data_IF_283699769311
#
_entry.id   IF_283699769311
#
_cell.length_a   1.000
_cell.length_b   1.000
_cell.length_c   1.000
_cell.angle_alpha   90.00
_cell.angle_beta   90.00
_cell.angle_gamma   90.00
#
_symmetry.space_group_name_H-M   'P 1'
#
loop_
_entity.id
_entity.type
_entity.pdbx_description
1 polymer ?
#
# COMPACT_ATOMS: atom_id res chain seq x y z
N UNK A 1 14.21 21.26 -16.22
CA UNK A 1 13.44 20.70 -15.86
C UNK A 1 12.05 21.16 -16.11
N UNK A 2 11.74 21.83 -17.13
CA UNK A 2 10.19 22.46 -16.25
C UNK A 2 9.32 22.76 -17.69
N UNK A 3 9.45 22.29 -18.57
CA UNK A 3 8.41 21.80 -19.46
C UNK A 3 7.55 20.65 -19.30
N UNK A 4 7.95 19.68 -18.82
CA UNK A 4 6.84 18.45 -18.63
C UNK A 4 5.60 18.98 -17.31
N UNK A 5 6.13 19.95 -16.30
CA UNK A 5 5.64 20.45 -15.06
C UNK A 5 4.81 20.94 -15.08
N UNK A 6 4.88 22.29 -16.55
CA UNK A 6 4.23 23.37 -17.08
C UNK A 6 3.18 22.64 -17.83
N UNK A 7 3.25 21.74 -18.28
CA UNK A 7 2.35 20.93 -19.53
C UNK A 7 1.41 20.20 -18.42
N UNK A 8 1.87 19.47 -17.12
CA UNK A 8 1.15 19.27 -16.60
C UNK A 8 0.28 19.87 -15.66
N UNK A 9 0.88 21.37 -15.21
CA UNK A 9 -0.55 22.63 -14.79
C UNK A 9 -1.49 22.83 -15.46
N UNK A 10 -0.77 22.85 -16.93
CA UNK A 10 -1.91 23.60 -18.24
C UNK A 10 -2.63 22.29 -18.19
N UNK A 11 -2.63 21.04 -18.67
CA UNK A 11 -3.61 19.64 -18.44
C UNK A 11 -4.85 19.96 -17.31
N UNK A 12 -4.23 20.37 -15.97
CA UNK A 12 -4.68 19.99 -14.91
C UNK A 12 -6.11 21.27 -14.68
N UNK A 13 -5.79 22.07 -15.21
CA UNK A 13 -5.81 23.63 -15.05
C UNK A 13 -6.89 24.60 -16.12
N UNK A 14 -6.57 23.48 -17.46
CA UNK A 14 -7.68 23.99 -18.31
C UNK A 14 -8.74 23.49 -18.16
N UNK A 15 -9.76 25.01 -19.24
CA UNK A 15 -11.41 24.40 -19.51
C UNK A 15 -11.53 23.12 -20.03
N UNK A 16 -10.56 22.48 -21.02
CA UNK A 16 -11.05 21.88 -21.44
C UNK A 16 -9.74 20.65 -21.30
N UNK A 17 -9.55 20.29 -19.77
CA UNK A 17 -8.75 19.37 -19.10
C UNK A 17 -8.56 18.07 -20.00
N UNK A 18 -9.71 17.91 -20.36
CA UNK A 18 -10.37 16.00 -20.84
C UNK A 18 -9.49 15.73 -22.08
N UNK A 19 -9.37 16.98 -22.66
CA UNK A 19 -8.90 17.07 -24.50
C UNK A 19 -7.48 16.89 -24.54
N UNK A 20 -7.09 17.53 -22.90
CA UNK A 20 -5.66 17.37 -23.22
C UNK A 20 -5.28 16.34 -23.83
N UNK A 21 -3.91 16.21 -24.35
CA UNK A 21 -2.64 15.23 -24.96
C UNK A 21 -1.89 14.42 -23.84
N UNK A 22 -2.08 15.13 -22.98
CA UNK A 22 -1.85 13.77 -21.89
C UNK A 22 -2.66 12.84 -21.48
N UNK A 23 -4.10 13.15 -21.65
CA UNK A 23 -5.05 12.30 -21.44
C UNK A 23 -5.83 11.37 -22.46
N UNK A 24 -5.07 11.82 -23.63
CA UNK A 24 -5.66 10.79 -24.68
C UNK A 24 -5.17 9.36 -25.05
N UNK A 25 -5.69 8.74 -25.56
CA UNK A 25 -5.38 7.47 -25.90
C UNK A 25 -5.41 6.57 -24.56
N UNK A 26 -6.00 6.92 -23.53
CA UNK A 26 -6.07 6.34 -21.99
C UNK A 26 -8.17 5.70 -22.17
N UNK A 27 -7.49 4.22 -22.23
CA UNK A 27 -9.00 3.34 -22.08
C UNK A 27 -9.72 3.40 -20.54
N UNK A 28 -8.99 4.01 -19.79
CA UNK A 28 -9.90 3.68 -18.13
C UNK A 28 -9.86 4.97 -18.14
N UNK A 29 -10.17 6.12 -18.99
CA UNK A 29 -10.09 7.72 -18.73
C UNK A 29 -11.74 7.79 -19.26
N UNK A 30 -13.07 7.17 -18.44
CA UNK A 30 -13.90 7.54 -18.75
C UNK A 30 -15.07 9.00 -18.15
N UNK A 31 -15.92 9.48 -18.33
CA UNK A 31 -15.99 10.90 -17.93
C UNK A 31 -16.56 10.49 -15.89
N UNK A 32 -16.44 9.44 -15.47
CA UNK A 32 -16.69 9.25 -14.31
C UNK A 32 -15.63 9.41 -13.75
N UNK A 33 -14.42 8.71 -14.30
CA UNK A 33 -12.91 8.54 -14.01
C UNK A 33 -12.54 9.86 -14.03
N UNK A 34 -12.30 10.53 -15.02
CA UNK A 34 -11.92 12.21 -15.04
C UNK A 34 -12.57 13.06 -14.15
N UNK A 35 -13.61 12.88 -13.34
CA UNK A 35 -14.47 13.56 -12.48
C UNK A 35 -13.91 13.45 -11.25
N UNK A 36 -13.31 12.17 -11.31
CA UNK A 36 -12.70 11.22 -10.00
C UNK A 36 -11.14 11.82 -9.82
N UNK A 37 -10.58 11.64 -10.91
CA UNK A 37 -9.01 12.20 -11.06
C UNK A 37 -8.71 13.46 -11.12
N UNK A 38 -9.42 14.39 -11.22
CA UNK A 38 -9.43 16.13 -10.98
C UNK A 38 -9.87 16.01 -9.55
N UNK A 39 -10.81 15.87 -8.79
CA UNK A 39 -11.42 15.87 -7.44
C UNK A 39 -10.55 14.84 -6.47
N UNK A 40 -9.75 13.91 -7.11
CA UNK A 40 -8.27 13.56 -6.20
C UNK A 40 -6.80 14.80 -6.65
N UNK A 41 -6.84 15.73 -7.65
CA UNK A 41 -5.99 16.42 -7.73
C UNK A 41 -6.05 17.52 -6.49
N UNK A 42 -7.54 18.31 -6.50
CA UNK A 42 -7.71 19.26 -5.52
C UNK A 42 -7.75 18.62 -3.97
N UNK A 43 -8.23 17.90 -3.74
CA UNK A 43 -8.14 16.88 -2.55
C UNK A 43 -6.29 16.82 -2.09
N UNK A 44 -5.71 16.56 -3.33
CA UNK A 44 -4.45 16.22 -3.27
C UNK A 44 -3.43 17.52 -2.94
N UNK A 45 -4.18 18.78 -3.24
CA UNK A 45 -3.35 20.16 -2.99
C UNK A 45 -3.73 20.76 -1.37
N UNK A 46 -4.94 20.49 -1.20
CA UNK A 46 -5.56 20.51 0.08
C UNK A 46 -4.74 19.98 1.08
N UNK A 47 -4.56 18.72 1.04
CA UNK A 47 -3.46 17.71 1.66
C UNK A 47 -2.42 18.48 2.39
N UNK A 48 -1.57 18.54 1.05
CA UNK A 48 -0.55 19.20 0.53
C UNK A 48 0.30 20.54 1.49
N UNK A 49 -1.24 21.28 1.23
CA UNK A 49 -0.71 22.85 2.65
C UNK A 49 -0.85 22.49 3.75
N UNK A 50 -2.40 21.25 4.30
CA UNK A 50 -2.45 21.15 5.14
C UNK A 50 -0.90 20.69 6.17
N UNK A 51 -0.22 19.56 5.26
CA UNK A 51 0.82 19.48 5.69
C UNK A 51 1.87 20.43 6.35
N UNK A 52 1.92 21.53 5.32
CA UNK A 52 2.84 22.46 5.48
C UNK A 52 2.35 23.12 6.59
N UNK A 53 1.63 23.48 6.80
CA UNK A 53 0.79 24.30 7.32
C UNK A 53 1.22 23.28 9.34
N UNK A 54 1.33 22.24 9.50
CA UNK A 54 1.17 21.29 10.61
C UNK A 54 3.16 21.07 10.82
N UNK A 55 3.14 20.50 9.78
CA UNK A 55 5.00 20.09 9.97
C UNK A 55 6.05 21.16 9.92
N UNK A 56 5.52 21.96 9.00
CA UNK A 56 6.82 23.22 8.31
C UNK A 56 6.29 24.38 9.49
N UNK A 57 5.34 25.09 9.29
CA UNK A 57 4.80 25.72 9.96
C UNK A 57 4.34 25.96 11.40
N UNK A 58 3.62 24.56 11.50
CA UNK A 58 3.41 24.25 13.15
C UNK A 58 2.10 25.14 13.83
N UNK A 59 1.36 25.89 12.73
CA UNK A 59 0.62 26.70 13.16
C UNK A 59 -0.94 25.74 13.67
N UNK A 60 -1.01 24.42 12.89
CA UNK A 60 -2.12 23.43 13.19
C UNK A 60 -1.79 22.55 13.99
N UNK A 61 -2.30 21.56 14.90
CA UNK A 61 -2.19 20.24 15.02
C UNK A 61 -2.07 19.35 13.75
N UNK A 62 -0.86 18.08 14.39
CA UNK A 62 -0.35 16.72 13.54
C UNK A 62 -2.08 16.01 13.29
N UNK A 63 -2.41 15.80 12.27
CA UNK A 63 -3.19 15.12 11.50
C UNK A 63 -2.37 13.65 10.93
N UNK A 64 -2.73 12.78 11.76
CA UNK A 64 -2.29 11.55 11.21
C UNK A 64 -3.28 10.95 9.94
N UNK A 65 -4.38 10.94 9.92
CA UNK A 65 -5.46 10.01 9.55
C UNK A 65 -5.32 10.52 8.02
N UNK A 66 -5.76 9.09 7.42
CA UNK A 66 -5.66 8.90 6.39
C UNK A 66 -3.86 8.63 5.40
N UNK A 67 -2.92 8.98 6.41
CA UNK A 67 -2.05 7.96 6.29
C UNK A 67 -1.51 6.92 5.17
N UNK A 68 -2.53 5.98 6.06
CA UNK A 68 -2.21 4.55 5.21
C UNK A 68 -3.65 4.27 4.53
N UNK A 69 -4.69 5.29 4.22
CA UNK A 69 -5.61 5.03 3.91
C UNK A 69 -5.65 5.10 1.86
N UNK A 70 -5.86 3.99 1.42
CA UNK A 70 -6.22 3.48 -0.07
C UNK A 70 -7.17 4.00 -0.77
N UNK A 71 -7.43 4.79 -1.35
CA UNK A 71 -9.15 5.14 -2.36
C UNK A 71 -8.75 4.43 -3.73
N UNK A 72 -7.48 3.59 -4.06
CA UNK A 72 -6.95 3.06 -5.15
C UNK A 72 -6.94 2.13 -5.51
N UNK A 73 -7.89 1.14 -6.13
CA UNK A 73 -8.30 -0.51 -6.22
C UNK A 73 -6.14 -0.72 -6.46
N UNK A 74 -5.54 -1.50 -5.28
CA UNK A 74 -4.33 -1.82 -6.31
C UNK A 74 -4.68 -3.34 -6.81
N UNK A 75 -4.49 -3.22 -7.98
CA UNK A 75 -4.67 -4.74 -8.69
C UNK A 75 -2.81 -5.23 -8.76
N UNK A 76 -2.63 -6.41 -7.88
CA UNK A 76 -1.08 -6.47 -8.32
C UNK A 76 -1.27 -7.10 -9.93
N UNK A 77 0.11 -7.35 -10.67
CA UNK A 77 0.28 -8.36 -11.94
C UNK A 77 -0.55 -9.65 -11.82
N UNK A 78 -0.38 -10.23 -10.57
CA UNK A 78 -0.75 -11.67 -10.61
C UNK A 78 -1.96 -11.63 -10.54
N UNK A 79 -2.79 -10.53 -10.33
CA UNK A 79 -4.31 -10.67 -10.43
C UNK A 79 -4.94 -10.04 -11.91
N UNK A 80 -3.83 -9.68 -12.46
CA UNK A 80 -4.35 -9.62 -14.28
C UNK A 80 -4.30 -10.65 -14.69
N UNK A 81 -3.54 -11.33 -15.03
CA UNK A 81 -3.31 -12.64 -15.03
C UNK A 81 -3.61 -13.43 -15.10
N UNK A 82 -4.47 -13.69 -13.51
CA UNK A 82 -5.62 -14.35 -13.38
C UNK A 82 -6.84 -14.22 -14.22
N UNK A 83 -7.15 -13.06 -14.67
CA UNK A 83 -8.51 -11.97 -15.44
C UNK A 83 -8.13 -12.67 -16.64
N UNK A 84 -6.73 -12.40 -17.72
CA UNK A 84 -6.74 -12.84 -18.38
C UNK A 84 -6.80 -14.44 -18.66
N UNK A 85 -6.39 -15.24 -17.68
CA UNK A 85 -6.84 -17.06 -17.88
C UNK A 85 -7.84 -17.08 -17.76
N UNK A 86 -8.87 -16.28 -16.79
CA UNK A 86 -10.36 -16.92 -16.75
C UNK A 86 -11.20 -16.12 -17.88
N UNK A 87 -10.77 -15.55 -18.62
CA UNK A 87 -11.33 -14.83 -19.90
C UNK A 87 -11.36 -15.77 -20.83
N UNK A 88 -9.85 -16.87 -20.86
CA UNK A 88 -9.59 -17.60 -22.20
C UNK A 88 -10.23 -19.19 -21.66
N UNK A 89 -11.25 -19.61 -20.94
CA UNK A 89 -11.87 -21.00 -20.50
C UNK A 89 -13.92 -20.25 -20.85
N UNK A 90 -13.77 -20.35 -21.94
CA UNK A 90 -15.09 -20.42 -22.34
C UNK A 90 -15.90 -20.04 -23.77
N UNK A 91 -16.48 -20.72 -24.85
CA UNK A 91 -17.25 -20.20 -25.72
C UNK A 91 -18.54 -20.07 -25.52
N UNK A 92 -19.38 -19.20 -25.92
CA UNK A 92 -21.10 -19.02 -26.31
C UNK A 92 -21.89 -19.31 -26.09
N UNK A 93 -23.32 -19.58 -25.71
CA UNK A 93 -24.08 -18.70 -25.43
C UNK A 93 -25.26 -19.02 -25.00
N UNK A 94 -26.18 -17.69 -24.01
CA UNK A 94 -27.45 -17.36 -24.08
C UNK A 94 -27.89 -16.93 -22.60
N UNK A 95 -28.81 -15.70 -23.00
CA UNK A 95 -29.21 -14.92 -21.89
C UNK A 95 -30.30 -15.77 -20.77
N UNK A 96 -30.18 -14.83 -20.05
CA UNK A 96 -31.25 -14.99 -18.94
C UNK A 96 -30.56 -13.75 -17.56
N UNK A 97 -31.29 -13.24 -17.75
CA UNK A 97 -31.38 -11.85 -16.54
C UNK A 97 -30.17 -11.88 -14.95
N UNK A 98 -29.79 -11.25 -15.20
CA UNK A 98 -28.71 -10.42 -13.93
C UNK A 98 -29.15 -8.76 -13.40
N UNK A 99 -30.67 -9.71 -12.88
CA UNK A 99 -31.39 -8.25 -11.86
C UNK A 99 -30.37 -7.77 -10.90
N UNK A 100 -29.89 -6.23 -11.48
CA UNK A 100 -29.48 -5.35 -10.76
C UNK A 100 -29.92 -5.32 -9.41
N UNK A 101 -29.33 -5.62 -8.45
CA UNK A 101 -29.89 -5.29 -6.54
C UNK A 101 -29.12 -4.01 -6.56
N UNK A 102 -28.98 -3.17 -6.80
CA UNK A 102 -28.70 -1.83 -6.06
C UNK A 102 -29.45 -1.95 -4.68
N UNK A 103 -28.89 -2.34 -3.40
CA UNK A 103 -29.04 -1.55 -1.84
C UNK A 103 -28.15 -0.49 -1.47
N UNK A 104 -28.63 0.44 -1.52
CA UNK A 104 -28.35 1.92 -0.82
C UNK A 104 -28.82 1.45 0.85
N UNK A 105 -28.20 0.86 1.52
CA UNK A 105 -28.51 1.15 3.40
C UNK A 105 -27.30 2.18 3.86
N UNK A 106 -27.13 3.12 4.26
CA UNK A 106 -26.32 3.69 5.35
C UNK A 106 -27.30 2.93 6.80
N UNK A 107 -26.39 2.34 7.12
CA UNK A 107 -26.27 1.69 8.47
C UNK A 107 -24.90 1.76 9.25
N UNK A 108 -24.92 2.62 10.21
CA UNK A 108 -24.02 2.95 11.48
C UNK A 108 -23.90 1.66 11.95
N UNK A 109 -23.23 0.39 11.65
CA UNK A 109 -23.03 -0.41 12.63
C UNK A 109 -21.86 -0.84 13.34
N UNK A 110 -21.82 -0.31 14.55
CA UNK A 110 -20.44 -0.70 15.37
C UNK A 110 -20.41 -2.48 15.70
N UNK A 111 -19.91 -2.90 14.60
CA UNK A 111 -19.77 -4.38 14.59
C UNK A 111 -18.42 -4.38 15.30
N UNK A 112 -18.53 -4.85 16.46
CA UNK A 112 -16.97 -5.54 17.34
C UNK A 112 -16.46 -7.12 16.60
N UNK A 113 -15.97 -7.08 15.73
CA UNK A 113 -15.11 -8.17 14.86
C UNK A 113 -14.80 -9.13 15.97
N UNK A 114 -15.32 -10.38 16.96
CA UNK A 114 -14.25 -11.11 17.60
C UNK A 114 -13.68 -11.86 16.83
N UNK A 115 -12.47 -11.24 16.62
CA UNK A 115 -11.04 -12.21 15.61
C UNK A 115 -11.10 -13.40 16.88
N UNK A 116 -11.40 -14.66 16.37
CA UNK A 116 -10.59 -15.51 16.63
C UNK A 116 -9.02 -16.08 16.15
N UNK A 117 -7.97 -15.02 16.37
CA UNK A 117 -7.20 -15.11 15.79
C UNK A 117 -6.10 -16.34 16.31
N UNK A 118 -5.85 -17.22 15.52
CA UNK A 118 -4.90 -18.54 15.87
C UNK A 118 -3.87 -17.84 16.51
N UNK A 119 -3.19 -18.55 18.01
CA UNK A 119 -2.23 -18.07 18.36
C UNK A 119 -0.77 -18.26 17.56
N UNK A 120 -0.52 -16.65 17.33
CA UNK A 120 0.48 -16.05 16.46
C UNK A 120 1.86 -16.73 17.97
N UNK A 121 2.56 -17.25 17.10
CA UNK A 121 3.83 -17.83 18.15
C UNK A 121 4.52 -16.55 18.25
N UNK A 122 5.02 -16.54 19.44
CA UNK A 122 5.74 -15.59 20.44
C UNK A 122 6.88 -15.40 19.46
N UNK A 123 7.42 -13.91 19.09
CA UNK A 123 8.53 -13.88 18.24
C UNK A 123 9.66 -13.76 19.56
N UNK A 124 10.61 -14.63 18.86
CA UNK A 124 11.90 -14.54 19.88
C UNK A 124 12.64 -13.52 20.27
N UNK A 125 12.40 -13.55 21.78
CA UNK A 125 13.38 -12.26 22.16
C UNK A 125 14.55 -12.44 22.70
N UNK A 126 15.35 -11.83 21.92
CA UNK A 126 16.78 -11.83 22.15
C UNK A 126 17.48 -12.17 24.00
N UNK A 127 17.99 -13.03 24.66
CA UNK A 127 18.40 -13.30 25.37
C UNK A 127 19.70 -12.51 26.39
N UNK A 128 20.17 -12.14 27.21
CA UNK A 128 21.18 -11.18 27.73
C UNK A 128 22.45 -12.17 27.58
N UNK A 129 22.26 -13.71 27.47
CA UNK A 129 23.15 -14.92 27.37
C UNK A 129 23.47 -14.95 25.83
N UNK A 130 22.18 -15.04 24.98
CA UNK A 130 22.72 -14.46 23.38
C UNK A 130 23.54 -13.51 23.35
N UNK A 131 23.14 -12.04 23.74
CA UNK A 131 23.71 -10.90 23.31
C UNK A 131 25.01 -11.09 23.96
N UNK A 132 25.35 -11.63 25.04
CA UNK A 132 26.88 -12.23 25.52
C UNK A 132 27.70 -13.26 25.06
N UNK A 133 27.22 -13.94 23.65
CA UNK A 133 27.40 -14.65 23.15
C UNK A 133 28.50 -14.04 21.57
N UNK A 134 27.52 -12.98 21.17
CA UNK A 134 27.59 -12.42 20.07
C UNK A 134 28.64 -10.90 20.40
N UNK A 135 28.65 -10.33 21.53
CA UNK A 135 29.34 -9.24 22.19
C UNK A 135 30.77 -9.27 21.43
N UNK A 136 31.49 -10.33 21.52
CA UNK A 136 33.28 -9.84 21.52
C UNK A 136 33.67 -10.06 19.73
N UNK A 137 32.14 -10.31 18.93
CA UNK A 137 31.92 -10.30 17.38
C UNK A 137 31.89 -8.81 16.74
N UNK A 138 31.42 -7.81 17.60
CA UNK A 138 30.62 -6.74 16.90
C UNK A 138 32.26 -5.51 16.88
N UNK A 139 33.45 -6.20 17.47
CA UNK A 139 34.66 -5.52 17.27
C UNK A 139 35.69 -6.14 16.00
N UNK A 140 35.86 -6.99 15.67
CA UNK A 140 36.38 -8.09 14.70
C UNK A 140 36.04 -7.95 13.16
N UNK A 141 36.43 -6.99 12.35
CA UNK A 141 36.22 -6.77 10.83
C UNK A 141 35.60 -7.67 9.94
N UNK A 142 36.04 -9.00 10.68
CA UNK A 142 35.52 -10.45 9.82
C UNK A 142 35.94 -11.74 10.64
N UNK A 143 34.98 -12.26 11.43
CA UNK A 143 35.06 -13.84 11.45
C UNK A 143 35.42 -14.61 10.82
N UNK A 144 36.42 -15.75 10.89
CA UNK A 144 36.62 -17.01 10.44
C UNK A 144 35.20 -17.97 10.45
N UNK A 145 35.11 -18.86 9.43
CA UNK A 145 33.97 -19.47 8.97
C UNK A 145 33.84 -20.66 9.96
N UNK A 146 35.21 -20.78 10.81
CA UNK A 146 34.88 -21.91 11.96
C UNK A 146 34.63 -21.03 13.32
N UNK A 147 35.02 -19.82 13.53
CA UNK A 147 34.20 -19.12 14.37
C UNK A 147 33.06 -18.81 14.38
N UNK A 148 32.17 -18.94 12.99
CA UNK A 148 30.89 -18.88 13.15
C UNK A 148 29.97 -20.33 13.98
N UNK A 149 30.94 -21.15 12.74
CA UNK A 149 30.06 -22.23 13.30
C UNK A 149 30.01 -22.81 14.55
N UNK A 150 31.12 -22.25 15.68
CA UNK A 150 31.04 -22.65 17.05
C UNK A 150 30.54 -21.38 17.64
N UNK A 151 30.17 -20.51 17.36
CA UNK A 151 28.76 -19.69 17.67
C UNK A 151 27.55 -19.95 17.49
N UNK A 152 27.53 -20.20 16.25
CA UNK A 152 26.13 -20.80 16.30
C UNK A 152 25.26 -22.02 16.87
N UNK A 153 26.67 -23.44 17.28
CA UNK A 153 26.34 -24.43 17.97
C UNK A 153 26.09 -23.71 19.38
N UNK A 154 26.73 -22.56 20.14
CA UNK A 154 26.37 -22.02 21.48
C UNK A 154 25.05 -21.17 21.33
N UNK A 155 24.51 -20.98 19.84
CA UNK A 155 23.74 -20.34 20.59
C UNK A 155 22.53 -21.12 20.17
N UNK A 156 22.16 -22.77 19.33
CA UNK A 156 21.68 -23.69 19.37
C UNK A 156 21.40 -23.92 20.88
N UNK A 157 22.35 -24.74 21.21
CA UNK A 157 22.23 -24.93 22.61
C UNK A 157 21.65 -24.12 23.86
N UNK A 158 21.03 -23.19 23.53
CA UNK A 158 20.53 -22.42 24.24
C UNK A 158 19.15 -22.10 24.04
N UNK A 159 18.94 -21.95 22.82
CA UNK A 159 17.43 -22.19 21.96
C UNK A 159 17.27 -23.56 21.30
N UNK A 160 16.91 -24.65 22.20
CA UNK A 160 16.85 -25.87 21.74
C UNK A 160 15.32 -26.08 21.18
N UNK A 161 14.25 -25.04 21.35
CA UNK A 161 13.16 -24.74 20.66
C UNK A 161 13.08 -24.21 19.35
N UNK A 162 14.16 -24.63 18.51
CA UNK A 162 13.87 -24.76 16.84
C UNK A 162 14.56 -25.93 15.91
#
# INVERSE_FOLDING_TARGET
MDLLFNEFIVAFKSLNSTNHPLFQNCIELTDSSYTKLFSYYDKGKERLNQIYRQEVLRIDPINTKGRRAKEVVITKTKDIKNAECTSKKCPTQSEAGLSTTITTTTTTTTTTTITTTKPKKPWHVTTEEEKSILKPYFKSPKPSNKEIEKVLDSLLKLSPNY
#
